data_IF_894990091812
#
_entry.id   IF_894990091812
#
_cell.length_a   1.000
_cell.length_b   1.000
_cell.length_c   1.000
_cell.angle_alpha   90.00
_cell.angle_beta   90.00
_cell.angle_gamma   90.00
#
_symmetry.space_group_name_H-M   'P 1'
#
loop_
_entity.id
_entity.type
_entity.pdbx_description
1 polymer ?
#
# COMPACT_ATOMS: atom_id res chain seq x y z
N UNK A 1 -19.83 5.57 24.12
CA UNK A 1 -20.75 5.14 23.05
C UNK A 1 -21.70 5.87 22.28
N UNK A 2 -22.49 7.02 22.97
CA UNK A 2 -23.69 7.39 23.08
C UNK A 2 -23.10 8.70 21.91
N UNK A 3 -21.61 9.71 22.16
CA UNK A 3 -21.59 10.53 21.44
C UNK A 3 -20.75 10.22 20.52
N UNK A 4 -20.40 9.13 19.80
CA UNK A 4 -19.75 8.63 18.91
C UNK A 4 -21.33 8.42 17.70
N UNK A 5 -22.12 7.80 18.06
CA UNK A 5 -23.54 7.31 17.94
C UNK A 5 -24.22 8.75 17.46
N UNK A 6 -24.26 9.39 17.94
CA UNK A 6 -24.66 10.73 17.93
C UNK A 6 -23.99 11.43 16.78
N UNK A 7 -22.59 11.73 17.27
CA UNK A 7 -22.10 12.87 16.09
C UNK A 7 -21.60 11.32 14.38
N UNK A 8 -21.92 10.18 14.52
CA UNK A 8 -21.66 10.00 13.29
C UNK A 8 -22.77 8.94 12.56
N UNK A 9 -23.65 8.40 13.34
CA UNK A 9 -24.71 7.42 13.06
C UNK A 9 -26.12 7.81 13.26
N UNK A 10 -26.24 9.50 13.81
CA UNK A 10 -27.69 9.75 14.26
C UNK A 10 -27.93 10.19 12.87
N UNK A 11 -27.52 10.76 12.13
CA UNK A 11 -28.26 11.55 10.36
C UNK A 11 -27.81 10.09 9.06
N UNK A 12 -28.66 9.82 8.71
CA UNK A 12 -28.51 8.41 7.14
C UNK A 12 -27.25 9.44 6.37
N UNK A 13 -27.44 10.36 5.99
CA UNK A 13 -26.38 10.89 5.14
C UNK A 13 -24.85 10.72 5.55
N UNK A 14 -24.44 11.67 7.21
CA UNK A 14 -23.76 11.53 7.74
C UNK A 14 -22.80 9.78 7.71
N UNK A 15 -23.69 8.83 7.93
CA UNK A 15 -23.52 7.60 8.48
C UNK A 15 -22.84 6.63 6.78
N UNK A 16 -24.02 7.51 6.11
CA UNK A 16 -23.03 6.71 4.71
C UNK A 16 -21.75 7.10 4.82
N UNK A 17 -21.37 8.27 4.23
CA UNK A 17 -20.35 9.05 4.46
C UNK A 17 -19.12 8.54 5.02
N UNK A 18 -19.37 7.96 5.89
CA UNK A 18 -18.61 7.92 7.42
C UNK A 18 -18.16 6.08 6.69
N UNK A 19 -19.10 5.37 6.50
CA UNK A 19 -19.11 4.06 5.98
C UNK A 19 -17.97 4.29 4.82
N UNK A 20 -18.04 5.37 3.99
CA UNK A 20 -17.39 4.88 2.75
C UNK A 20 -16.17 5.55 2.85
N UNK A 21 -16.03 6.32 3.25
CA UNK A 21 -14.66 6.94 4.12
C UNK A 21 -14.03 5.95 5.10
N UNK A 22 -14.29 5.37 5.83
CA UNK A 22 -13.95 4.26 6.46
C UNK A 22 -13.53 2.63 6.07
N UNK A 23 -14.69 2.52 5.34
CA UNK A 23 -13.79 1.88 3.76
C UNK A 23 -12.76 1.90 3.32
N UNK A 24 -12.51 3.09 2.83
CA UNK A 24 -11.53 3.16 1.84
C UNK A 24 -9.91 3.49 2.72
N UNK A 25 -10.55 3.76 3.76
CA UNK A 25 -9.21 4.07 5.28
C UNK A 25 -8.73 2.23 5.38
N UNK A 26 -9.90 1.74 5.57
CA UNK A 26 -9.53 0.31 6.17
C UNK A 26 -9.17 -1.12 4.73
N UNK A 27 -9.37 -0.41 3.42
CA UNK A 27 -8.90 -0.77 2.42
C UNK A 27 -7.44 -0.42 2.23
N UNK A 28 -6.74 0.64 2.35
CA UNK A 28 -5.53 1.15 2.26
C UNK A 28 -4.45 0.21 3.57
N UNK A 29 -5.27 0.25 4.50
CA UNK A 29 -4.94 -0.35 5.71
C UNK A 29 -4.38 -1.65 5.44
N UNK A 30 -5.96 -2.50 5.35
CA UNK A 30 -5.60 -4.12 4.89
C UNK A 30 -5.21 -4.43 3.63
N UNK A 31 -4.45 -3.92 2.64
CA UNK A 31 -3.79 -3.97 1.05
C UNK A 31 -2.46 -4.20 1.71
N UNK A 32 -1.96 -2.53 2.62
CA UNK A 32 -0.59 -2.47 2.92
C UNK A 32 -0.10 -3.28 4.28
N UNK A 33 -1.24 -3.67 4.92
CA UNK A 33 -0.63 -5.14 6.38
C UNK A 33 -0.72 -6.29 5.53
N UNK A 34 -1.15 -6.59 4.64
CA UNK A 34 -1.35 -7.75 4.33
C UNK A 34 -0.65 -8.30 2.82
N UNK A 35 -0.05 -7.23 2.46
CA UNK A 35 1.54 -7.05 1.33
C UNK A 35 2.10 -7.67 2.49
N UNK A 36 2.48 -6.42 3.52
CA UNK A 36 3.89 -6.77 4.39
C UNK A 36 4.16 -8.51 5.01
N UNK A 37 2.52 -8.56 5.88
CA UNK A 37 2.68 -10.05 6.30
C UNK A 37 3.24 -11.16 5.44
N UNK A 38 2.46 -11.09 4.27
CA UNK A 38 2.67 -11.65 2.94
C UNK A 38 4.24 -11.90 2.53
N UNK A 39 5.16 -10.66 2.66
CA UNK A 39 6.39 -10.26 2.10
C UNK A 39 7.53 -11.00 3.51
N UNK A 40 7.24 -10.78 4.38
CA UNK A 40 7.27 -11.08 5.57
C UNK A 40 8.18 -12.55 5.52
N UNK A 41 7.10 -13.13 5.24
CA UNK A 41 6.57 -14.55 5.18
C UNK A 41 7.44 -15.43 3.82
N UNK A 42 7.58 -14.30 3.03
CA UNK A 42 8.37 -15.16 1.36
C UNK A 42 9.56 -14.34 1.27
N UNK A 43 10.05 -13.81 2.64
CA UNK A 43 11.20 -12.86 2.11
C UNK A 43 12.44 -13.72 1.44
N UNK A 44 12.97 -12.79 0.32
CA UNK A 44 14.24 -13.24 -0.35
C UNK A 44 13.62 -14.20 -1.06
N UNK A 45 12.49 -14.15 -1.55
CA UNK A 45 11.71 -15.15 -3.05
C UNK A 45 10.76 -14.34 -3.97
N UNK A 46 10.74 -13.22 -3.68
CA UNK A 46 9.85 -11.81 -4.39
C UNK A 46 11.30 -11.80 -5.54
N UNK A 47 10.04 -10.72 -6.58
CA UNK A 47 11.08 -10.05 -7.77
C UNK A 47 11.88 -9.05 -6.85
N UNK A 48 11.56 -8.21 -6.01
CA UNK A 48 12.01 -6.66 -5.95
C UNK A 48 13.18 -7.27 -4.43
N UNK A 49 13.18 -9.00 -4.03
CA UNK A 49 14.01 -9.09 -3.28
C UNK A 49 15.20 -9.18 -4.44
N UNK A 50 15.45 -9.24 -5.63
CA UNK A 50 16.46 -9.98 -5.75
C UNK A 50 17.34 -8.77 -6.36
N UNK A 51 18.61 -9.10 -5.89
CA UNK A 51 19.47 -7.83 -6.47
C UNK A 51 20.06 -7.89 -7.90
N UNK A 52 19.32 -7.16 -8.79
CA UNK A 52 19.36 -7.16 -10.37
C UNK A 52 20.61 -6.30 -10.82
N UNK A 53 21.72 -5.50 -9.38
CA UNK A 53 22.84 -5.11 -9.85
C UNK A 53 24.17 -6.40 -10.31
N UNK A 54 23.41 -7.60 -9.89
CA UNK A 54 24.25 -8.44 -10.11
C UNK A 54 24.67 -9.18 -11.45
N UNK A 55 23.64 -8.53 -12.10
CA UNK A 55 23.09 -9.13 -13.39
C UNK A 55 23.55 -8.21 -14.54
N UNK A 56 23.99 -6.70 -14.24
CA UNK A 56 24.48 -5.99 -15.05
C UNK A 56 25.68 -6.45 -15.79
N UNK A 57 25.94 -6.43 -16.78
CA UNK A 57 27.29 -6.64 -17.80
C UNK A 57 27.62 -5.36 -18.49
N UNK A 58 28.80 -5.21 -17.76
CA UNK A 58 29.84 -4.19 -18.09
C UNK A 58 29.61 -3.27 -19.40
N UNK A 59 28.38 -3.88 -20.16
CA UNK A 59 28.26 -3.33 -21.65
C UNK A 59 26.97 -2.26 -21.03
N UNK A 60 26.31 -2.56 -20.54
CA UNK A 60 25.22 -1.26 -19.80
C UNK A 60 25.49 -0.35 -18.86
N UNK A 61 26.67 0.21 -19.17
CA UNK A 61 27.01 1.40 -18.61
C UNK A 61 27.36 2.62 -18.98
N UNK A 62 27.04 2.58 -20.34
CA UNK A 62 26.87 3.40 -21.50
C UNK A 62 25.43 4.68 -22.48
N UNK A 63 24.54 3.67 -20.98
CA UNK A 63 23.28 4.65 -21.85
C UNK A 63 22.43 5.00 -20.90
N UNK A 64 23.11 5.43 -19.73
CA UNK A 64 21.92 6.43 -18.87
C UNK A 64 22.57 7.89 -18.01
N UNK A 65 23.51 8.56 -19.08
CA UNK A 65 23.72 10.20 -19.32
C UNK A 65 22.79 10.98 -20.58
N UNK A 66 21.34 11.58 -20.29
CA UNK A 66 20.84 12.19 -21.07
C UNK A 66 19.39 12.04 -20.87
N UNK A 67 18.65 12.25 -20.03
CA UNK A 67 17.16 13.55 -20.40
C UNK A 67 16.87 14.41 -19.44
N UNK A 68 16.45 16.08 -19.06
CA UNK A 68 16.31 16.39 -18.30
C UNK A 68 14.42 16.38 -17.67
#
# INVERSE_FOLDING_TARGET
>A
METLYRAFMKRNMTYVTTIVIATIAAEAVYGTATDSFWETMNRGRLYHHVDWSKFKTEEDEDEDEEDD
#
